data_IF_507691165649
#
_entry.id   IF_507691165649
#
_cell.length_a   1.000
_cell.length_b   1.000
_cell.length_c   1.000
_cell.angle_alpha   90.00
_cell.angle_beta   90.00
_cell.angle_gamma   90.00
#
_symmetry.space_group_name_H-M   'P 1'
#
loop_
_entity.id
_entity.type
_entity.pdbx_description
1 polymer ?
#
# COMPACT_ATOMS: atom_id res chain seq x y z
N UNK A 1 47.86 37.10 -83.79
CA UNK A 1 48.55 36.59 -82.64
C UNK A 1 47.88 36.03 -81.27
N UNK A 2 48.28 35.14 -80.62
CA UNK A 2 48.35 34.90 -79.09
C UNK A 2 47.50 35.57 -78.10
N UNK A 3 46.78 34.73 -77.13
CA UNK A 3 46.87 33.87 -76.09
C UNK A 3 46.67 35.14 -74.90
N UNK A 4 46.15 34.92 -73.61
CA UNK A 4 45.66 33.62 -72.68
C UNK A 4 44.51 33.93 -71.66
N UNK A 5 44.05 33.08 -71.58
CA UNK A 5 43.26 33.33 -70.06
C UNK A 5 41.95 33.26 -69.22
N UNK A 6 41.49 32.38 -69.09
CA UNK A 6 40.29 32.14 -67.33
C UNK A 6 39.59 33.58 -67.05
N UNK A 7 38.46 33.16 -66.88
CA UNK A 7 38.15 32.12 -65.68
C UNK A 7 36.35 31.90 -65.54
N UNK A 8 35.69 30.63 -64.97
CA UNK A 8 34.84 30.24 -64.94
C UNK A 8 33.50 31.09 -64.72
N UNK A 9 32.58 30.38 -65.02
CA UNK A 9 31.10 30.85 -65.43
C UNK A 9 29.89 29.73 -64.02
N UNK A 10 29.34 30.65 -63.34
CA UNK A 10 28.29 29.44 -62.73
C UNK A 10 27.16 29.21 -64.02
N UNK A 11 26.40 28.25 -63.04
CA UNK A 11 24.73 28.00 -63.64
C UNK A 11 23.64 26.88 -63.66
N UNK A 12 23.37 26.39 -62.30
CA UNK A 12 21.82 25.75 -62.46
C UNK A 12 21.22 25.42 -63.79
N UNK A 13 20.40 24.11 -63.41
CA UNK A 13 19.07 23.76 -64.25
C UNK A 13 18.68 23.34 -65.12
N UNK A 14 18.36 21.99 -64.98
CA UNK A 14 16.63 21.20 -65.37
C UNK A 14 16.27 21.11 -66.77
N UNK A 15 16.04 19.99 -67.42
CA UNK A 15 15.17 19.57 -68.88
C UNK A 15 14.60 18.39 -69.07
N UNK A 16 13.45 18.34 -69.23
CA UNK A 16 12.72 16.43 -69.44
C UNK A 16 12.86 16.09 -70.81
N UNK A 17 12.86 14.76 -71.04
CA UNK A 17 12.24 13.67 -71.87
C UNK A 17 12.04 12.40 -71.80
N UNK A 18 11.14 11.67 -72.17
CA UNK A 18 10.45 10.51 -72.33
C UNK A 18 10.04 10.10 -73.46
N UNK A 19 10.20 8.58 -74.21
CA UNK A 19 8.84 8.15 -74.06
C UNK A 19 9.52 6.45 -74.21
N UNK A 20 8.96 5.12 -74.25
CA UNK A 20 7.66 4.90 -74.82
C UNK A 20 7.86 3.38 -74.62
N UNK A 21 6.77 2.97 -74.65
CA UNK A 21 6.44 1.43 -74.08
C UNK A 21 6.07 0.10 -75.19
N UNK A 22 6.61 -0.82 -75.46
CA UNK A 22 6.20 -2.07 -76.39
C UNK A 22 6.17 -3.29 -74.79
N UNK A 23 4.47 -4.22 -75.15
CA UNK A 23 3.95 -5.17 -74.52
C UNK A 23 3.92 -6.58 -75.61
N UNK A 24 4.48 -8.09 -74.09
CA UNK A 24 4.39 -9.03 -74.97
C UNK A 24 2.87 -10.03 -73.87
N UNK A 25 2.31 -10.60 -74.94
CA UNK A 25 1.19 -11.47 -74.83
C UNK A 25 1.93 -12.86 -73.54
N UNK A 26 0.84 -13.29 -72.70
CA UNK A 26 1.11 -14.65 -71.89
C UNK A 26 -0.02 -16.23 -72.42
N UNK A 27 1.43 -16.88 -72.29
CA UNK A 27 0.59 -18.24 -72.87
C UNK A 27 -0.46 -19.17 -72.15
N UNK A 28 -1.74 -19.60 -73.07
CA UNK A 28 -2.82 -20.41 -72.34
C UNK A 28 -2.23 -21.64 -71.17
N UNK A 29 -1.25 -21.80 -71.19
CA UNK A 29 -0.60 -22.96 -70.16
C UNK A 29 -0.85 -23.00 -68.61
N UNK A 30 -0.99 -21.28 -68.69
CA UNK A 30 -0.81 -21.04 -67.27
C UNK A 30 -2.11 -20.33 -66.77
N UNK A 31 -3.14 -20.30 -67.61
CA UNK A 31 -4.93 -20.13 -66.93
C UNK A 31 -5.67 -21.07 -66.28
N UNK A 32 -4.74 -22.38 -66.51
CA UNK A 32 -5.22 -23.53 -66.35
C UNK A 32 -4.77 -23.58 -64.53
N UNK A 33 -3.39 -23.60 -64.44
CA UNK A 33 -3.31 -23.39 -62.87
C UNK A 33 -3.80 -22.27 -62.21
N UNK A 34 -3.74 -21.06 -62.59
CA UNK A 34 -4.36 -19.88 -62.57
C UNK A 34 -6.11 -19.96 -62.03
N UNK A 35 -6.58 -20.62 -62.88
CA UNK A 35 -8.20 -21.17 -62.65
C UNK A 35 -8.13 -22.39 -61.09
N UNK A 36 -7.59 -23.30 -61.04
CA UNK A 36 -7.13 -24.40 -60.03
C UNK A 36 -7.19 -23.42 -58.67
N UNK A 37 -5.98 -23.04 -59.02
CA UNK A 37 -5.44 -21.98 -57.62
C UNK A 37 -6.70 -21.30 -57.08
N UNK A 38 -7.17 -20.29 -58.19
CA UNK A 38 -8.91 -19.45 -57.17
C UNK A 38 -9.34 -20.15 -57.20
N UNK A 39 -10.22 -21.49 -57.53
CA UNK A 39 -10.82 -22.55 -57.35
C UNK A 39 -11.08 -22.91 -55.70
N UNK A 40 -9.37 -23.62 -55.93
CA UNK A 40 -9.06 -23.84 -54.33
C UNK A 40 -9.18 -22.26 -53.52
N UNK A 41 -9.06 -21.26 -53.73
CA UNK A 41 -8.88 -20.75 -52.35
C UNK A 41 -10.77 -19.83 -52.93
N UNK A 42 -11.66 -19.88 -53.66
CA UNK A 42 -12.86 -20.33 -53.09
C UNK A 42 -13.28 -21.35 -52.51
N UNK A 43 -12.85 -22.39 -52.54
CA UNK A 43 -13.20 -23.36 -51.33
C UNK A 43 -12.82 -22.87 -50.20
N UNK A 44 -11.93 -22.61 -50.11
CA UNK A 44 -11.17 -22.48 -48.23
C UNK A 44 -12.13 -21.33 -47.83
N UNK A 45 -12.22 -20.14 -48.81
CA UNK A 45 -13.26 -18.87 -48.51
C UNK A 45 -14.68 -19.18 -47.91
N UNK A 46 -15.22 -20.38 -48.91
CA UNK A 46 -16.04 -20.76 -48.64
C UNK A 46 -16.22 -21.54 -46.54
N UNK A 47 -15.35 -22.42 -47.06
CA UNK A 47 -15.16 -22.95 -46.13
C UNK A 47 -15.05 -22.33 -44.68
N UNK A 48 -14.18 -21.66 -44.47
CA UNK A 48 -14.00 -20.19 -43.77
C UNK A 48 -15.32 -19.58 -43.41
N UNK A 49 -16.02 -19.05 -44.33
CA UNK A 49 -17.37 -18.34 -43.97
C UNK A 49 -18.60 -19.73 -43.36
N UNK A 50 -18.49 -20.65 -43.92
CA UNK A 50 -19.45 -21.56 -43.21
C UNK A 50 -18.91 -22.05 -41.97
N UNK A 51 -17.36 -22.40 -41.28
CA UNK A 51 -17.14 -22.34 -39.92
C UNK A 51 -17.45 -21.08 -39.45
N UNK A 52 -17.21 -19.60 -39.37
CA UNK A 52 -17.74 -18.75 -39.25
C UNK A 52 -20.02 -18.67 -39.06
N UNK A 53 -20.19 -19.39 -39.70
CA UNK A 53 -21.19 -19.25 -39.68
C UNK A 53 -22.18 -19.94 -38.48
N UNK A 54 -21.39 -21.07 -38.50
CA UNK A 54 -21.54 -22.45 -37.70
C UNK A 54 -20.86 -22.20 -36.05
N UNK A 55 -19.94 -21.40 -36.48
CA UNK A 55 -19.34 -20.71 -34.70
C UNK A 55 -20.59 -19.52 -34.07
N UNK A 56 -20.85 -18.87 -35.11
CA UNK A 56 -21.89 -17.93 -34.83
C UNK A 56 -23.49 -18.48 -34.42
N UNK A 57 -23.61 -19.73 -35.00
CA UNK A 57 -25.03 -20.50 -34.83
C UNK A 57 -24.92 -21.02 -33.93
N UNK A 58 -23.61 -21.62 -33.80
CA UNK A 58 -23.40 -22.70 -32.03
C UNK A 58 -23.49 -22.66 -30.59
N UNK A 59 -22.24 -20.97 -30.99
CA UNK A 59 -22.46 -19.80 -29.94
C UNK A 59 -24.37 -19.20 -29.72
N UNK A 60 -24.74 -19.16 -30.93
CA UNK A 60 -25.93 -18.37 -30.55
C UNK A 60 -26.91 -19.37 -30.20
N UNK A 61 -27.09 -20.36 -30.22
CA UNK A 61 -27.89 -21.83 -29.39
C UNK A 61 -26.88 -22.03 -28.57
N UNK A 62 -25.74 -21.29 -27.86
CA UNK A 62 -24.92 -22.04 -26.60
C UNK A 62 -24.76 -21.02 -25.38
N UNK A 63 -25.27 -20.22 -26.30
CA UNK A 63 -25.68 -18.74 -24.30
C UNK A 63 -26.54 -19.26 -23.97
N UNK A 64 -26.88 -19.92 -23.09
CA UNK A 64 -27.95 -20.63 -22.52
C UNK A 64 -27.39 -21.42 -21.19
N UNK A 65 -26.24 -21.04 -20.96
CA UNK A 65 -25.99 -22.24 -19.84
C UNK A 65 -24.56 -21.84 -19.08
N UNK A 66 -23.82 -20.39 -19.97
CA UNK A 66 -22.77 -19.91 -19.02
C UNK A 66 -22.51 -18.45 -18.26
N UNK A 67 -24.08 -18.70 -17.71
CA UNK A 67 -24.00 -17.48 -16.48
C UNK A 67 -23.86 -18.00 -15.00
N UNK A 68 -23.69 -19.41 -15.11
CA UNK A 68 -23.78 -19.95 -14.02
C UNK A 68 -22.21 -20.68 -13.62
N UNK A 69 -21.31 -20.47 -14.38
CA UNK A 69 -20.01 -21.22 -14.40
C UNK A 69 -18.64 -20.24 -14.14
N UNK A 70 -19.16 -18.87 -14.11
CA UNK A 70 -18.37 -17.62 -13.51
C UNK A 70 -18.52 -17.40 -11.96
N UNK A 71 -19.63 -17.54 -11.47
CA UNK A 71 -19.66 -17.53 -9.88
C UNK A 71 -19.57 -18.33 -8.97
N UNK A 72 -19.02 -19.32 -9.48
CA UNK A 72 -18.40 -20.25 -8.70
C UNK A 72 -17.58 -20.58 -8.04
N UNK A 73 -16.71 -19.78 -7.37
CA UNK A 73 -15.70 -19.19 -6.65
C UNK A 73 -16.38 -18.11 -5.61
N UNK A 74 -17.84 -17.48 -5.80
CA UNK A 74 -18.58 -16.75 -4.95
C UNK A 74 -19.17 -17.12 -3.70
N UNK A 75 -19.50 -18.57 -4.00
CA UNK A 75 -20.39 -19.51 -3.58
C UNK A 75 -20.14 -20.33 -2.13
N UNK A 76 -18.08 -20.61 -2.27
CA UNK A 76 -17.63 -21.15 -1.01
C UNK A 76 -16.76 -20.18 -0.42
N UNK A 77 -16.79 -18.68 -1.18
CA UNK A 77 -16.12 -17.89 -0.14
C UNK A 77 -17.33 -18.02 1.21
N UNK A 78 -16.83 -18.62 2.02
CA UNK A 78 -17.62 -18.37 4.00
C UNK A 78 -17.16 -17.13 3.69
N UNK A 79 -18.33 -15.81 3.74
CA UNK A 79 -18.06 -14.75 3.80
C UNK A 79 -18.53 -14.94 5.34
N UNK A 80 -17.45 -14.88 6.32
CA UNK A 80 -17.77 -14.78 8.05
C UNK A 80 -18.67 -13.57 7.76
N UNK A 81 -19.92 -13.63 8.29
CA UNK A 81 -20.77 -11.91 8.96
C UNK A 81 -20.31 -11.50 9.83
N UNK A 82 -19.74 -10.29 9.92
CA UNK A 82 -19.10 -9.58 11.00
C UNK A 82 -19.74 -9.77 12.24
N UNK A 83 -18.97 -10.98 13.00
CA UNK A 83 -19.51 -11.11 14.47
C UNK A 83 -20.26 -10.24 14.93
N UNK A 84 -21.73 -9.99 15.38
CA UNK A 84 -22.33 -9.36 15.73
C UNK A 84 -21.53 -7.93 17.27
N UNK A 85 -21.11 -6.80 17.18
CA UNK A 85 -20.49 -6.48 17.82
C UNK A 85 -20.80 -6.49 19.17
N UNK A 86 -20.07 -6.94 20.29
CA UNK A 86 -20.63 -7.13 21.12
C UNK A 86 -21.02 -6.39 22.26
N UNK A 87 -22.08 -6.26 22.15
CA UNK A 87 -23.27 -5.41 22.68
C UNK A 87 -22.55 -4.91 24.14
N UNK A 88 -21.97 -4.31 24.78
CA UNK A 88 -21.44 -4.12 26.27
C UNK A 88 -22.51 -3.91 27.14
N UNK A 89 -22.43 -4.89 28.24
CA UNK A 89 -23.49 -5.31 29.12
C UNK A 89 -22.75 -5.04 30.20
N UNK A 90 -21.61 -4.78 30.08
CA UNK A 90 -20.79 -4.09 31.26
C UNK A 90 -21.36 -2.43 31.86
N UNK A 91 -22.43 -2.19 32.75
CA UNK A 91 -22.64 -1.04 33.17
C UNK A 91 -21.31 -0.10 34.38
N UNK A 92 -20.21 -0.96 33.52
CA UNK A 92 -19.01 -0.13 34.22
C UNK A 92 -18.22 0.84 33.40
N UNK A 93 -18.06 2.12 34.10
CA UNK A 93 -17.44 3.24 33.06
C UNK A 93 -16.73 3.36 32.80
N UNK A 94 -15.88 4.05 31.89
CA UNK A 94 -14.44 4.38 31.35
C UNK A 94 -13.95 5.10 32.66
N UNK A 95 -12.90 4.44 32.72
CA UNK A 95 -11.73 5.56 34.05
C UNK A 95 -11.85 6.73 33.67
N UNK A 96 -12.14 8.12 34.84
CA UNK A 96 -11.74 9.16 34.69
C UNK A 96 -10.48 9.70 34.50
N UNK A 97 -10.75 10.84 34.74
CA UNK A 97 -8.87 11.79 35.12
C UNK A 97 -8.74 12.06 36.59
N UNK A 98 -9.75 11.62 37.46
CA UNK A 98 -9.59 11.55 38.97
C UNK A 98 -9.34 10.22 39.41
N UNK A 99 -9.45 8.90 38.50
CA UNK A 99 -9.63 7.70 38.91
C UNK A 99 -8.02 6.56 38.45
N UNK A 100 -7.44 7.50 38.02
CA UNK A 100 -5.89 6.99 37.34
C UNK A 100 -4.78 8.02 37.56
N UNK A 101 -3.67 7.14 38.07
CA UNK A 101 -2.54 7.64 38.04
C UNK A 101 -1.67 7.10 37.04
N UNK A 102 -1.08 7.75 36.36
CA UNK A 102 -0.01 7.21 35.44
C UNK A 102 1.74 7.84 35.96
N UNK A 103 2.66 6.10 35.45
CA UNK A 103 3.86 6.24 35.92
C UNK A 103 4.85 5.82 35.21
N UNK A 104 6.00 6.71 34.45
CA UNK A 104 6.87 5.86 34.00
C UNK A 104 8.37 6.09 34.34
N UNK A 105 9.37 5.43 34.59
CA UNK A 105 10.38 5.26 34.79
C UNK A 105 11.38 4.21 33.37
N UNK A 106 12.49 4.34 33.28
CA UNK A 106 13.37 4.01 32.19
C UNK A 106 14.33 3.37 32.62
N UNK A 107 14.87 2.17 32.60
CA UNK A 107 16.34 1.53 32.91
C UNK A 107 17.69 1.94 32.90
N UNK A 108 17.83 3.04 31.79
CA UNK A 108 18.96 3.68 32.21
C UNK A 108 18.46 5.48 31.38
N UNK A 109 19.28 6.14 31.84
CA UNK A 109 18.64 7.77 31.32
C UNK A 109 20.14 7.72 30.11
N UNK A 110 20.48 6.60 29.30
CA UNK A 110 21.32 6.92 28.19
C UNK A 110 21.13 5.72 27.21
N UNK A 111 20.81 5.90 26.04
CA UNK A 111 21.16 4.96 25.19
C UNK A 111 21.85 5.37 23.74
N UNK A 112 22.57 4.49 22.75
CA UNK A 112 23.42 4.21 21.77
C UNK A 112 22.48 4.74 20.48
N UNK A 113 22.63 5.44 19.58
CA UNK A 113 22.01 5.74 18.29
C UNK A 113 21.46 4.14 17.80
N UNK A 114 20.43 3.90 17.37
CA UNK A 114 20.16 2.12 17.38
C UNK A 114 20.07 1.20 18.51
N UNK A 115 20.60 1.77 19.33
CA UNK A 115 20.02 0.81 20.71
C UNK A 115 18.59 1.00 21.40
N UNK A 116 18.32 -0.06 22.16
CA UNK A 116 17.38 -0.08 22.95
C UNK A 116 16.90 0.44 24.13
N UNK A 117 16.13 1.34 24.78
CA UNK A 117 15.60 2.03 25.78
C UNK A 117 14.41 1.53 26.20
N UNK A 118 14.22 0.91 27.79
CA UNK A 118 13.24 -0.33 28.30
C UNK A 118 12.52 0.89 29.39
N UNK A 119 11.70 1.07 29.22
CA UNK A 119 10.79 1.80 30.01
C UNK A 119 9.81 0.82 30.80
N UNK A 120 9.40 1.51 32.10
CA UNK A 120 8.46 0.65 32.92
C UNK A 120 7.44 1.49 32.75
N UNK A 121 5.97 1.22 32.02
CA UNK A 121 5.15 2.20 32.46
C UNK A 121 3.78 1.25 33.15
N UNK A 122 3.59 2.60 34.09
CA UNK A 122 2.35 1.68 35.20
C UNK A 122 1.09 2.81 35.14
N UNK A 123 -0.19 1.92 35.04
CA UNK A 123 -1.29 1.97 35.43
C UNK A 123 -1.87 1.97 36.46
N UNK A 124 -2.09 3.00 37.49
CA UNK A 124 -2.01 3.00 39.34
C UNK A 124 -3.83 3.60 39.12
N UNK A 125 -4.66 2.51 39.75
CA UNK A 125 -6.08 3.02 40.16
C UNK A 125 -6.21 3.90 41.43
N UNK A 126 -6.38 5.01 41.43
CA UNK A 126 -6.58 5.78 42.77
C UNK A 126 -7.88 5.75 43.38
N UNK A 127 -8.88 5.42 42.35
CA UNK A 127 -10.50 6.07 42.14
C UNK A 127 -11.07 5.21 43.06
N UNK A 128 -12.16 5.41 43.96
CA UNK A 128 -13.39 4.82 44.40
C UNK A 128 -13.84 3.86 44.04
N UNK A 129 -14.82 3.89 42.67
CA UNK A 129 -15.65 2.62 41.75
C UNK A 129 -14.34 2.08 41.12
N UNK A 130 -14.88 1.22 40.87
CA UNK A 130 -14.04 -0.24 39.61
C UNK A 130 -14.27 0.72 38.05
N UNK A 131 -13.72 1.00 36.95
CA UNK A 131 -13.66 1.42 35.57
C UNK A 131 -12.79 0.40 34.88
N UNK A 132 -13.24 1.11 33.34
CA UNK A 132 -12.49 0.61 32.46
C UNK A 132 -11.74 1.07 31.77
N UNK A 133 -10.26 0.69 31.77
CA UNK A 133 -9.03 1.46 30.90
C UNK A 133 -8.46 0.73 30.07
N UNK A 134 -8.14 1.03 28.88
CA UNK A 134 -7.32 0.45 27.64
C UNK A 134 -5.55 0.49 28.56
N UNK A 135 -5.41 -0.61 28.22
CA UNK A 135 -4.02 -0.86 29.17
C UNK A 135 -2.82 -1.21 27.79
N UNK A 136 -3.58 -1.60 26.12
CA UNK A 136 -2.40 -1.43 25.40
C UNK A 136 -1.85 -0.65 25.11
N UNK A 137 -0.38 -0.63 24.49
CA UNK A 137 -0.12 0.71 23.65
C UNK A 137 -0.73 1.42 22.66
N UNK A 138 -1.56 1.22 22.18
CA UNK A 138 -2.47 1.96 21.58
C UNK A 138 -3.33 2.44 22.53
N UNK A 139 -3.63 2.00 23.57
CA UNK A 139 -4.39 2.71 24.97
C UNK A 139 -3.92 3.72 25.78
N UNK A 140 -2.94 3.46 26.47
CA UNK A 140 -1.65 4.20 26.80
C UNK A 140 -0.32 4.34 26.20
N UNK A 141 -0.52 5.39 25.33
CA UNK A 141 0.24 6.21 24.53
C UNK A 141 1.61 6.73 24.89
N UNK A 142 2.48 5.75 24.54
CA UNK A 142 4.14 6.61 24.87
C UNK A 142 4.42 7.49 23.99
N UNK A 143 4.88 8.51 24.53
CA UNK A 143 5.00 9.70 23.23
C UNK A 143 6.68 10.56 23.60
N UNK A 144 7.17 10.22 22.57
CA UNK A 144 8.62 10.64 23.04
C UNK A 144 8.76 11.98 22.14
N UNK A 145 9.80 13.15 23.01
CA UNK A 145 9.36 14.56 22.42
C UNK A 145 11.27 15.16 22.39
N UNK A 146 11.82 15.66 20.98
CA UNK A 146 13.12 16.63 21.10
C UNK A 146 12.47 18.21 21.08
N UNK A 147 12.42 18.71 22.56
CA UNK A 147 11.84 19.88 22.64
C UNK A 147 10.35 20.35 22.70
N UNK A 148 9.71 20.90 21.37
CA UNK A 148 8.40 20.76 21.45
C UNK A 148 8.10 19.70 20.40
N UNK A 149 8.83 18.94 19.31
CA UNK A 149 8.48 18.07 18.63
C UNK A 149 8.78 16.88 18.91
N UNK A 150 7.35 15.86 18.28
CA UNK A 150 7.05 14.51 18.65
C UNK A 150 8.29 14.02 17.85
N UNK A 151 8.59 12.89 18.24
CA UNK A 151 9.56 11.85 17.50
C UNK A 151 9.38 10.37 17.45
N UNK A 152 8.32 10.25 18.22
CA UNK A 152 8.24 8.77 18.67
C UNK A 152 6.25 8.64 19.27
N UNK A 153 5.70 7.70 17.84
CA UNK A 153 4.22 7.61 19.20
C UNK A 153 4.47 5.79 19.15
N UNK A 154 4.31 5.33 20.43
CA UNK A 154 4.20 3.73 20.13
C UNK A 154 2.45 3.26 20.12
N UNK A 155 1.88 3.94 19.73
CA UNK A 155 0.17 4.07 19.18
C UNK A 155 0.47 3.48 18.29
N UNK A 156 1.12 3.65 16.86
CA UNK A 156 1.31 3.77 15.99
C UNK A 156 0.93 1.98 14.79
N UNK A 157 1.90 1.30 16.06
CA UNK A 157 1.66 -0.15 15.73
C UNK A 157 1.75 -0.95 16.84
N UNK A 158 0.23 -0.52 17.59
CA UNK A 158 0.39 -1.10 18.99
C UNK A 158 -0.80 -2.30 18.35
N UNK A 159 -1.12 -3.51 19.57
CA UNK A 159 -2.05 -4.18 18.96
C UNK A 159 -3.68 -3.98 19.59
N UNK A 160 -4.16 -4.83 19.06
CA UNK A 160 -5.89 -4.52 19.87
C UNK A 160 -5.49 -4.23 20.96
N UNK A 161 -6.56 -3.58 21.59
CA UNK A 161 -6.90 -2.94 22.49
C UNK A 161 -7.33 -4.09 23.94
N UNK A 162 -6.42 -3.79 24.91
CA UNK A 162 -6.57 -4.31 25.91
C UNK A 162 -7.38 -3.52 27.45
N UNK A 163 -8.60 -4.18 27.15
CA UNK A 163 -9.49 -3.58 28.18
C UNK A 163 -9.16 -4.49 29.64
N UNK A 164 -9.01 -3.28 30.55
CA UNK A 164 -8.75 -3.63 32.06
C UNK A 164 -9.63 -2.99 33.04
N UNK A 165 -10.40 -4.00 33.86
CA UNK A 165 -11.15 -3.56 35.07
C UNK A 165 -10.22 -3.28 36.05
N UNK A 166 -10.09 -2.20 35.91
CA UNK A 166 -9.90 -1.43 37.51
C UNK A 166 -10.57 -1.43 39.06
N UNK A 167 -9.96 -1.78 39.95
CA UNK A 167 -10.55 -1.18 41.37
C UNK A 167 -9.54 -0.41 41.83
N UNK A 168 -9.72 -0.40 43.31
CA UNK A 168 -8.85 0.82 43.92
C UNK A 168 -8.03 0.10 44.46
N UNK A 169 -6.52 -0.06 44.14
CA UNK A 169 -5.38 0.02 44.82
C UNK A 169 -4.63 -1.15 43.44
N UNK A 170 -5.32 -1.39 42.23
CA UNK A 170 -5.28 -1.70 41.10
C UNK A 170 -4.06 -1.44 40.46
N UNK A 171 -2.94 -2.40 40.29
CA UNK A 171 -1.59 -1.89 38.71
C UNK A 171 -1.27 -2.48 38.06
N UNK A 172 -1.33 -2.19 36.72
CA UNK A 172 -1.29 -2.45 35.57
C UNK A 172 0.31 -2.17 35.23
N UNK A 173 1.78 -3.04 35.06
CA UNK A 173 2.51 -2.59 34.86
C UNK A 173 3.06 -2.98 33.79
N UNK A 174 4.02 -2.27 32.33
CA UNK A 174 4.06 -2.87 31.41
C UNK A 174 5.40 -2.37 31.07
N UNK A 175 6.25 -2.99 29.97
CA UNK A 175 7.77 -2.76 29.61
C UNK A 175 7.32 -2.76 28.07
N UNK A 176 7.65 -1.05 28.21
CA UNK A 176 7.79 -0.83 26.46
C UNK A 176 9.16 -0.45 26.02
N UNK A 177 9.33 -0.70 25.15
CA UNK A 177 10.67 -1.29 24.02
C UNK A 177 10.72 -0.01 23.23
N UNK A 178 11.60 1.34 23.04
CA UNK A 178 12.05 1.96 22.14
C UNK A 178 13.24 2.16 21.46
N UNK A 179 13.47 1.30 20.11
CA UNK A 179 14.70 1.29 19.64
C UNK A 179 15.02 2.28 18.65
N UNK A 180 15.26 3.51 19.88
CA UNK A 180 15.69 4.94 19.02
C UNK A 180 15.12 5.45 17.67
N UNK A 181 13.64 4.63 17.38
CA UNK A 181 13.01 4.97 16.41
C UNK A 181 12.44 6.73 15.91
N UNK A 182 12.48 6.55 14.66
CA UNK A 182 11.40 8.06 14.31
C UNK A 182 10.50 7.46 13.44
N UNK A 183 9.13 8.19 14.04
CA UNK A 183 7.63 7.70 13.44
C UNK A 183 6.78 8.65 13.18
N UNK A 184 7.35 10.03 13.72
CA UNK A 184 6.37 10.91 13.69
C UNK A 184 5.54 11.35 12.34
N UNK A 185 5.99 10.88 11.10
CA UNK A 185 5.72 11.59 9.76
C UNK A 185 5.23 10.45 9.20
N UNK A 186 4.74 8.72 9.94
CA UNK A 186 3.86 8.34 9.44
C UNK A 186 2.85 8.31 10.28
N UNK A 187 1.45 8.12 9.37
CA UNK A 187 0.13 7.95 9.47
C UNK A 187 -0.98 6.45 9.79
N UNK A 188 0.25 5.56 9.49
CA UNK A 188 0.14 4.02 9.44
C UNK A 188 1.07 2.91 10.11
N UNK A 189 0.96 2.17 10.67
CA UNK A 189 2.17 0.92 11.39
C UNK A 189 3.00 0.16 9.59
N UNK A 190 3.89 0.70 9.67
CA UNK A 190 4.65 -0.23 8.55
C UNK A 190 5.51 -1.06 9.51
N UNK A 191 6.75 -1.76 8.42
CA UNK A 191 7.67 -2.34 8.94
C UNK A 191 9.30 -1.49 9.93
N UNK A 192 8.72 -1.54 11.51
CA UNK A 192 9.31 -1.00 12.13
C UNK A 192 10.91 -1.15 11.86
N UNK A 193 11.66 -2.13 11.50
CA UNK A 193 13.33 -2.01 10.98
C UNK A 193 13.35 -1.42 10.04
N UNK A 194 12.52 -0.91 8.89
CA UNK A 194 12.90 0.33 7.97
C UNK A 194 12.79 1.86 8.57
N UNK A 195 12.38 1.95 10.08
CA UNK A 195 11.68 3.65 10.43
C UNK A 195 13.29 4.21 10.42
N UNK A 196 13.46 5.22 10.22
CA UNK A 196 14.83 6.01 10.31
C UNK A 196 14.87 6.26 11.93
N UNK A 197 15.86 6.24 12.28
CA UNK A 197 16.56 6.49 14.08
C UNK A 197 16.86 7.49 14.12
N UNK A 198 17.00 8.49 15.01
CA UNK A 198 16.68 9.66 16.02
C UNK A 198 18.15 10.10 16.07
N UNK A 199 18.78 11.46 15.75
CA UNK A 199 20.21 11.96 16.01
C UNK A 199 20.65 12.00 17.80
N UNK A 200 21.54 11.82 17.78
CA UNK A 200 22.14 12.12 19.38
C UNK A 200 21.36 13.27 19.92
N UNK A 201 21.24 13.50 21.29
CA UNK A 201 20.17 14.36 21.73
C UNK A 201 19.69 14.33 22.93
N UNK A 202 19.37 14.97 23.47
CA UNK A 202 18.51 14.80 24.73
C UNK A 202 16.13 14.90 24.32
N UNK A 203 15.98 14.09 25.06
CA UNK A 203 14.77 13.99 24.87
C UNK A 203 13.79 13.72 25.85
N UNK A 204 12.49 13.72 25.65
CA UNK A 204 11.48 13.66 26.88
C UNK A 204 10.65 12.42 26.61
N UNK A 205 10.60 11.70 27.66
CA UNK A 205 9.65 10.57 27.23
C UNK A 205 8.17 10.73 28.37
N UNK A 206 6.82 10.59 28.06
CA UNK A 206 5.75 10.56 28.71
C UNK A 206 4.64 9.75 28.34
N UNK A 207 4.33 9.09 29.05
CA UNK A 207 2.93 8.25 28.98
C UNK A 207 1.76 9.05 29.13
N UNK A 208 0.57 8.93 27.80
CA UNK A 208 -0.59 9.19 28.43
C UNK A 208 -2.07 8.43 28.32
N UNK A 209 -3.11 8.29 28.66
CA UNK A 209 -4.19 7.28 27.68
C UNK A 209 -4.83 8.89 27.13
N UNK A 210 -5.23 7.84 25.83
CA UNK A 210 -5.68 7.98 24.80
C UNK A 210 -7.33 8.52 24.69
N UNK A 211 -7.55 7.67 25.65
CA UNK A 211 -9.37 8.34 25.92
C UNK A 211 -9.60 9.48 27.00
N UNK A 212 -8.31 9.72 27.40
CA UNK A 212 -8.22 10.90 28.58
C UNK A 212 -6.91 11.34 28.61
N UNK A 213 -6.75 11.95 28.03
CA UNK A 213 -5.14 12.55 27.15
C UNK A 213 -4.77 13.64 28.24
N UNK A 214 -5.53 14.36 29.05
CA UNK A 214 -5.10 14.49 30.46
C UNK A 214 -4.18 13.86 31.91
N UNK A 215 -4.60 12.78 31.43
CA UNK A 215 -4.14 11.87 32.58
C UNK A 215 -2.67 11.49 31.40
N UNK A 216 -1.71 11.89 32.53
CA UNK A 216 -0.68 11.94 32.20
C UNK A 216 0.95 11.59 33.07
N UNK A 217 1.65 10.99 32.75
CA UNK A 217 2.61 10.75 33.47
C UNK A 217 3.76 12.21 33.82
N UNK A 218 4.49 12.21 35.03
CA UNK A 218 5.58 12.78 34.68
C UNK A 218 6.55 12.88 33.52
N UNK A 219 7.08 13.65 32.94
CA UNK A 219 8.33 13.37 32.04
C UNK A 219 9.32 13.00 32.67
N UNK A 220 9.90 12.17 31.60
CA UNK A 220 11.31 11.48 32.07
C UNK A 220 12.39 11.88 31.01
N UNK A 221 13.13 12.62 31.41
CA UNK A 221 14.44 13.00 30.49
C UNK A 221 15.47 11.70 30.08
N UNK A 222 15.95 11.60 29.00
CA UNK A 222 17.24 11.01 29.02
C UNK A 222 17.83 11.49 27.84
N UNK A 223 19.31 10.79 27.22
CA UNK A 223 20.12 11.09 26.17
C UNK A 223 20.39 9.82 25.44
N UNK A 224 20.63 10.41 23.57
CA UNK A 224 20.45 9.05 23.05
C UNK A 224 22.15 9.78 22.37
N UNK A 225 22.99 8.61 21.99
CA UNK A 225 24.49 9.42 22.28
C UNK A 225 25.11 8.41 20.54
#
# INVERSE_FOLDING_TARGET
>A
MVQQGRNRVTGTSRGNGAPKKRKRKISKRQQAIYRRRRIVVGIVLALIVALVVFCVYSIGRGIGAINTMIHHDDVYAIAREATPTPKSTSNVKKCSVNDLTLELSSKSQSVAVGGTLEFTASIVHEGSNSCLVDGSDSGRVLTITSGSETIYQSGLCAPDSRWLLMAKGDKDVQQLKWNTDYNSTLTECTDETSWPKVNPGTYTAQIALKDAPKVKSDPLTFTVQ
#
